data_IF_136313021628
#
_entry.id   IF_136313021628
#
_cell.length_a   1.000
_cell.length_b   1.000
_cell.length_c   1.000
_cell.angle_alpha   90.00
_cell.angle_beta   90.00
_cell.angle_gamma   90.00
#
_symmetry.space_group_name_H-M   'P 1'
#
loop_
_entity.id
_entity.type
_entity.pdbx_description
1 polymer ?
#
# COMPACT_ATOMS: atom_id res chain seq x y z
N UNK A 1 -8.68 -5.62 15.33
CA UNK A 1 -7.24 -5.91 15.77
C UNK A 1 -6.91 -5.14 14.63
N UNK A 2 -5.65 -4.57 14.81
CA UNK A 2 -5.18 -3.57 13.86
C UNK A 2 -3.48 -3.56 13.76
N UNK A 3 -3.17 -3.47 12.44
CA UNK A 3 -1.63 -3.64 11.99
C UNK A 3 -0.92 -3.05 12.66
N UNK A 4 -0.03 -3.27 13.34
CA UNK A 4 1.27 -2.03 13.57
C UNK A 4 2.61 -2.41 13.74
N UNK A 5 3.87 -1.35 13.24
CA UNK A 5 4.74 -1.69 13.38
C UNK A 5 5.32 -2.02 12.00
N UNK A 6 4.31 -1.45 10.74
CA UNK A 6 4.74 -1.94 9.72
C UNK A 6 3.99 -3.24 9.34
N UNK A 7 3.20 -3.52 9.86
CA UNK A 7 2.59 -5.23 9.40
C UNK A 7 3.33 -6.33 10.22
N UNK A 8 4.36 -6.18 10.92
CA UNK A 8 5.11 -6.92 11.84
C UNK A 8 4.56 -7.47 13.54
N UNK A 9 3.49 -6.44 13.62
CA UNK A 9 3.08 -6.82 15.00
C UNK A 9 1.42 -6.64 14.76
N UNK A 10 0.43 -7.33 15.37
CA UNK A 10 -1.36 -7.14 15.40
C UNK A 10 -1.08 -6.96 17.23
N UNK A 11 -1.90 -5.81 17.18
CA UNK A 11 -2.64 -5.03 17.77
C UNK A 11 -4.01 -5.56 18.21
N UNK A 12 -4.37 -6.43 19.49
CA UNK A 12 -6.05 -6.70 19.95
C UNK A 12 -6.44 -5.48 21.53
N UNK A 13 -7.30 -5.34 20.77
CA UNK A 13 -7.92 -3.59 21.00
C UNK A 13 -9.31 -3.63 21.69
N UNK A 14 -9.64 -3.86 22.67
CA UNK A 14 -11.05 -3.91 23.46
C UNK A 14 -11.33 -2.76 23.51
N UNK A 15 -12.53 -2.36 22.92
CA UNK A 15 -13.10 -1.05 23.38
C UNK A 15 -14.18 -0.74 24.17
N UNK A 16 -14.01 -0.43 25.68
CA UNK A 16 -14.69 -0.52 26.87
C UNK A 16 -16.09 0.48 26.81
N UNK A 17 -15.58 1.62 25.89
CA UNK A 17 -16.26 3.24 26.21
C UNK A 17 -16.95 3.25 24.88
N UNK A 18 -18.30 3.98 25.42
CA UNK A 18 -19.35 4.41 23.74
C UNK A 18 -19.39 5.57 24.00
N UNK A 19 -19.49 6.65 22.85
CA UNK A 19 -19.54 6.03 21.36
C UNK A 19 -18.06 5.54 20.77
N UNK A 20 -17.97 4.66 20.20
CA UNK A 20 -16.62 3.97 19.53
C UNK A 20 -16.28 4.45 18.18
N UNK A 21 -15.21 5.21 18.06
CA UNK A 21 -15.20 5.73 16.69
C UNK A 21 -13.98 4.67 15.96
N UNK A 22 -13.78 3.99 14.71
CA UNK A 22 -13.33 3.45 14.75
C UNK A 22 -12.87 3.42 12.84
N UNK A 23 -11.59 3.78 12.53
CA UNK A 23 -11.46 4.10 11.08
C UNK A 23 -10.88 2.40 10.54
N UNK A 24 -11.31 1.82 9.32
CA UNK A 24 -11.46 1.08 8.62
C UNK A 24 -10.37 1.36 7.71
N UNK A 25 -9.87 0.58 7.09
CA UNK A 25 -8.55 0.65 6.23
C UNK A 25 -9.25 0.23 4.47
N UNK A 26 -8.74 0.88 3.47
CA UNK A 26 -9.70 0.78 2.32
C UNK A 26 -9.47 -0.66 2.05
N UNK A 27 -10.41 -1.56 1.49
CA UNK A 27 -10.68 -2.77 1.08
C UNK A 27 -10.31 -4.18 2.50
N UNK A 28 -10.76 -3.41 4.04
CA UNK A 28 -11.32 -3.90 4.63
C UNK A 28 -12.64 -4.34 4.40
N UNK A 29 -12.85 -5.98 4.36
CA UNK A 29 -13.96 -6.50 4.28
C UNK A 29 -14.33 -7.18 5.73
N UNK A 30 -15.52 -6.45 6.69
CA UNK A 30 -16.24 -7.22 7.54
C UNK A 30 -17.32 -8.06 6.85
N UNK A 31 -17.25 -9.47 7.36
CA UNK A 31 -18.85 -10.05 6.75
C UNK A 31 -19.77 -9.50 7.65
N UNK A 32 -20.58 -8.99 7.04
CA UNK A 32 -21.61 -8.58 7.50
C UNK A 32 -22.63 -9.75 6.76
N UNK A 33 -22.81 -9.95 8.33
CA UNK A 33 -24.14 -10.94 8.49
C UNK A 33 -25.24 -10.15 8.01
N UNK A 34 -26.42 -10.40 6.86
CA UNK A 34 -27.14 -9.29 5.99
C UNK A 34 -27.92 -8.96 7.06
N UNK A 35 -28.01 -7.49 7.65
CA UNK A 35 -29.11 -7.39 8.56
C UNK A 35 -30.12 -6.85 7.37
N UNK A 36 -31.38 -7.26 7.38
CA UNK A 36 -32.38 -6.43 6.86
C UNK A 36 -32.21 -5.66 7.22
N UNK A 37 -32.27 -4.29 5.60
CA UNK A 37 -31.89 -3.09 5.63
C UNK A 37 -32.80 -2.36 6.33
N UNK A 38 -32.36 -1.77 7.68
CA UNK A 38 -32.84 -0.47 8.13
C UNK A 38 -33.98 0.19 6.99
N UNK A 39 -34.89 0.78 7.29
CA UNK A 39 -35.05 1.84 6.54
C UNK A 39 -34.65 2.99 7.60
N UNK A 40 -33.18 3.92 7.19
CA UNK A 40 -32.80 5.04 7.65
C UNK A 40 -34.00 5.82 7.54
N UNK A 41 -34.16 6.55 9.12
CA UNK A 41 -34.93 8.01 8.60
C UNK A 41 -33.62 9.00 7.98
N UNK A 42 -34.45 10.03 6.86
CA UNK A 42 -33.41 11.03 6.52
C UNK A 42 -33.04 11.63 7.55
N UNK A 43 -31.53 11.43 7.61
CA UNK A 43 -30.48 11.99 8.54
C UNK A 43 -30.72 14.05 8.53
N UNK A 44 -30.42 14.64 10.00
CA UNK A 44 -30.61 15.90 9.93
C UNK A 44 -29.77 16.47 8.98
N UNK A 45 -30.49 17.57 8.59
CA UNK A 45 -30.15 18.32 6.78
C UNK A 45 -29.11 19.09 7.53
N UNK A 46 -27.57 18.91 6.72
CA UNK A 46 -26.40 19.27 6.58
C UNK A 46 -26.23 20.95 6.38
N UNK A 47 -26.83 21.44 7.60
CA UNK A 47 -26.44 23.09 7.72
C UNK A 47 -24.79 23.58 7.90
N UNK A 48 -24.72 24.18 7.08
CA UNK A 48 -23.06 25.16 8.13
C UNK A 48 -21.74 24.31 7.31
N UNK A 49 -21.66 23.16 6.33
CA UNK A 49 -20.04 22.72 6.76
C UNK A 49 -19.63 23.24 5.49
N UNK A 50 -19.11 24.38 5.55
CA UNK A 50 -18.02 25.48 4.84
C UNK A 50 -16.84 24.14 4.03
N UNK A 51 -17.05 23.29 3.13
CA UNK A 51 -16.00 22.41 2.74
C UNK A 51 -15.10 22.83 1.71
N UNK A 52 -14.12 23.64 2.15
CA UNK A 52 -12.95 24.00 0.79
C UNK A 52 -12.55 22.70 0.02
N UNK A 53 -12.94 22.99 -1.30
CA UNK A 53 -12.58 21.61 -2.00
C UNK A 53 -11.15 22.65 -2.84
N UNK A 54 -10.26 21.61 -2.38
CA UNK A 54 -8.89 21.96 -3.05
C UNK A 54 -8.91 21.56 -4.40
N UNK A 55 -8.71 21.95 -5.33
CA UNK A 55 -8.75 21.83 -6.75
C UNK A 55 -7.63 20.34 -6.73
N UNK A 56 -8.50 19.41 -7.08
CA UNK A 56 -7.38 17.76 -7.48
C UNK A 56 -7.52 18.17 -9.17
N UNK A 57 -5.87 18.54 -9.52
CA UNK A 57 -5.74 18.21 -11.13
C UNK A 57 -5.50 16.16 -10.91
N UNK A 58 -6.19 16.37 -12.09
CA UNK A 58 -6.38 14.73 -12.69
C UNK A 58 -4.50 14.11 -12.94
N UNK A 59 -4.50 13.86 -12.41
CA UNK A 59 -2.71 12.90 -12.18
C UNK A 59 -2.93 12.11 -13.72
N UNK A 60 -2.21 12.84 -14.60
CA UNK A 60 -1.72 12.13 -16.25
C UNK A 60 -1.15 11.10 -15.76
N UNK A 61 -2.09 9.54 -16.20
CA UNK A 61 -1.22 8.28 -16.05
C UNK A 61 -0.53 8.08 -16.83
N UNK A 62 0.45 8.56 -16.95
CA UNK A 62 1.84 7.71 -17.62
C UNK A 62 1.76 6.17 -17.97
N UNK A 63 1.14 6.14 -18.87
CA UNK A 63 1.09 4.06 -18.93
C UNK A 63 -0.62 3.85 -18.87
N UNK A 64 -1.39 4.92 -18.53
CA UNK A 64 -2.53 4.06 -19.01
C UNK A 64 -3.60 3.24 -17.68
N UNK A 65 -2.67 3.06 -16.98
CA UNK A 65 -2.88 2.24 -16.02
C UNK A 65 -3.38 2.51 -14.44
N UNK A 66 -4.50 3.02 -13.76
CA UNK A 66 -4.48 2.96 -12.30
C UNK A 66 -3.62 2.50 -11.51
N UNK A 67 -2.56 2.52 -10.67
CA UNK A 67 -1.53 2.01 -9.74
C UNK A 67 -2.55 1.27 -8.91
N UNK A 68 -3.66 1.27 -8.11
CA UNK A 68 -4.35 0.67 -7.25
C UNK A 68 -4.96 -0.56 -7.91
N UNK A 69 -5.72 -0.43 -9.55
CA UNK A 69 -6.44 -1.54 -10.08
C UNK A 69 -5.40 -2.53 -11.14
N UNK A 70 -3.92 -2.13 -11.34
CA UNK A 70 -3.03 -2.72 -11.82
C UNK A 70 -3.13 -3.96 -11.24
N UNK A 71 -2.71 -5.10 -12.07
CA UNK A 71 -2.60 -6.51 -11.70
C UNK A 71 -0.76 -6.58 -11.85
N UNK A 72 -0.58 -6.07 -12.63
CA UNK A 72 0.92 -6.58 -12.95
C UNK A 72 1.70 -4.83 -12.41
N UNK A 73 2.84 -4.51 -11.77
CA UNK A 73 3.41 -3.58 -11.86
C UNK A 73 4.89 -3.97 -11.83
N UNK A 74 5.69 -2.64 -12.51
CA UNK A 74 7.43 -2.65 -12.80
C UNK A 74 7.67 -2.00 -11.65
N UNK A 75 8.29 -2.12 -10.78
CA UNK A 75 8.87 -1.18 -9.64
C UNK A 75 10.55 -0.89 -10.22
N UNK A 76 10.70 0.76 -10.28
CA UNK A 76 12.41 1.20 -10.45
C UNK A 76 12.64 1.79 -9.17
N UNK A 77 13.45 1.06 -8.71
CA UNK A 77 14.45 2.00 -7.54
C UNK A 77 15.75 2.75 -8.03
N UNK A 78 16.90 2.96 -7.10
CA UNK A 78 17.53 3.84 -7.29
C UNK A 78 19.08 3.05 -8.00
N UNK A 79 18.92 1.58 -8.32
CA UNK A 79 19.87 0.92 -8.67
C UNK A 79 19.77 1.60 -9.63
N UNK A 80 18.82 1.65 -10.67
CA UNK A 80 19.13 2.73 -12.24
C UNK A 80 19.69 3.96 -11.34
N UNK A 81 20.86 3.84 -12.03
CA UNK A 81 21.63 5.32 -12.18
C UNK A 81 21.16 6.88 -12.98
N UNK A 82 20.74 6.38 -13.89
CA UNK A 82 20.35 7.22 -15.03
C UNK A 82 19.23 7.93 -15.38
N UNK A 83 18.55 8.27 -15.52
CA UNK A 83 17.15 8.47 -16.00
C UNK A 83 16.64 8.13 -17.41
N UNK A 84 18.19 8.04 -18.58
CA UNK A 84 17.77 7.66 -19.80
C UNK A 84 17.22 5.97 -19.86
N UNK A 85 17.96 5.39 -18.42
CA UNK A 85 17.56 3.92 -18.42
C UNK A 85 15.62 3.36 -18.40
N UNK A 86 14.75 5.12 -17.95
CA UNK A 86 13.65 4.32 -17.56
C UNK A 86 13.28 3.85 -19.08
N UNK A 87 13.52 4.40 -20.09
CA UNK A 87 12.59 4.41 -20.94
C UNK A 87 12.63 3.00 -21.58
N UNK A 88 13.80 2.54 -21.36
CA UNK A 88 14.08 0.53 -21.25
C UNK A 88 13.15 -0.29 -20.33
N UNK A 89 12.99 0.19 -19.68
CA UNK A 89 11.82 -0.18 -18.38
C UNK A 89 10.79 0.33 -18.94
N UNK A 90 10.37 1.43 -19.40
CA UNK A 90 8.86 1.68 -20.28
C UNK A 90 8.28 0.64 -21.41
N UNK A 91 9.66 0.12 -21.78
CA UNK A 91 9.59 -0.30 -23.06
C UNK A 91 9.07 -1.97 -22.36
N UNK A 92 9.91 -2.37 -21.37
CA UNK A 92 9.61 -4.02 -20.54
C UNK A 92 7.89 -3.82 -20.22
N UNK A 93 7.59 -2.29 -19.29
CA UNK A 93 6.29 -2.45 -19.15
C UNK A 93 5.31 -2.50 -20.06
N UNK A 94 5.73 -1.87 -21.03
CA UNK A 94 4.64 -1.93 -21.75
C UNK A 94 4.59 -3.08 -22.61
N UNK A 95 5.79 -4.09 -22.42
CA UNK A 95 5.82 -5.63 -23.00
C UNK A 95 5.20 -6.44 -22.40
N UNK A 96 5.01 -6.16 -20.92
CA UNK A 96 4.13 -7.15 -20.02
C UNK A 96 2.54 -6.45 -19.66
N UNK A 97 2.19 -5.51 -20.20
CA UNK A 97 0.90 -4.37 -20.05
C UNK A 97 1.06 -4.53 -18.21
N UNK A 98 2.20 -4.13 -17.90
CA UNK A 98 1.99 -3.76 -16.78
C UNK A 98 2.27 -2.24 -15.95
N UNK A 99 2.00 -1.44 -14.95
CA UNK A 99 2.15 -0.60 -14.80
C UNK A 99 3.37 0.05 -13.90
N UNK A 100 3.46 1.26 -14.27
CA UNK A 100 5.32 1.52 -13.69
C UNK A 100 4.85 2.17 -12.52
N UNK A 101 5.41 1.95 -11.29
CA UNK A 101 6.07 2.46 -9.97
C UNK A 101 7.34 2.90 -9.12
N UNK A 102 7.70 3.63 -8.82
CA UNK A 102 8.50 4.10 -8.03
C UNK A 102 8.52 4.08 -6.55
N UNK A 103 9.98 3.72 -5.72
CA UNK A 103 9.45 4.70 -4.67
C UNK A 103 9.57 5.74 -3.99
N UNK A 104 9.11 6.08 -2.97
CA UNK A 104 8.72 7.56 -2.62
C UNK A 104 10.48 8.66 -2.48
N UNK A 105 11.88 8.14 -2.38
CA UNK A 105 12.46 8.73 -2.35
C UNK A 105 12.82 8.93 -3.73
N UNK A 106 13.09 8.18 -5.26
CA UNK A 106 12.99 8.04 -6.56
C UNK A 106 12.12 9.34 -7.21
N UNK A 107 10.89 9.35 -6.93
CA UNK A 107 9.71 9.65 -7.23
C UNK A 107 9.62 11.26 -6.68
N UNK A 108 9.66 11.19 -5.51
CA UNK A 108 9.78 12.76 -4.73
C UNK A 108 11.45 13.12 -5.16
N UNK A 109 12.73 12.78 -4.69
CA UNK A 109 13.93 13.58 -4.90
C UNK A 109 14.39 13.38 -5.96
N UNK A 110 14.18 12.55 -7.09
CA UNK A 110 14.64 12.55 -8.48
C UNK A 110 14.26 12.83 -9.40
N UNK A 111 12.54 12.66 -9.28
CA UNK A 111 11.64 13.63 -9.79
C UNK A 111 11.70 12.70 -11.21
N UNK A 112 11.51 11.79 -11.24
CA UNK A 112 11.61 10.05 -12.29
C UNK A 112 9.95 9.92 -12.17
N UNK A 113 9.35 9.80 -11.66
CA UNK A 113 8.02 9.67 -12.38
C UNK A 113 7.51 11.08 -11.46
N UNK A 114 5.84 10.62 -11.69
CA UNK A 114 4.95 11.34 -10.95
C UNK A 114 4.59 11.25 -9.63
N UNK A 115 4.47 12.22 -8.73
CA UNK A 115 3.87 11.77 -7.38
C UNK A 115 2.94 10.80 -7.17
N UNK A 116 1.90 10.35 -8.29
CA UNK A 116 0.52 9.49 -7.95
C UNK A 116 1.23 8.43 -8.21
N UNK A 117 2.47 8.11 -8.67
CA UNK A 117 2.83 6.65 -9.32
C UNK A 117 4.28 6.57 -7.93
N UNK A 118 4.13 5.91 -6.52
CA UNK A 118 4.33 5.34 -5.76
C UNK A 118 4.35 4.77 -5.02
N UNK A 119 5.18 3.66 -4.40
CA UNK A 119 4.19 2.78 -3.28
C UNK A 119 4.84 2.61 -2.71
N UNK A 120 4.38 2.43 -1.52
CA UNK A 120 4.94 2.44 -0.23
C UNK A 120 3.58 2.62 1.03
N UNK A 121 4.56 3.03 2.46
CA UNK A 121 3.53 3.23 4.03
C UNK A 121 2.68 4.51 4.04
N UNK A 122 3.56 5.55 2.94
CA UNK A 122 2.84 7.12 2.80
C UNK A 122 2.46 6.55 1.36
N UNK A 123 2.37 5.81 0.77
CA UNK A 123 1.76 5.78 -0.85
C UNK A 123 0.81 4.98 -0.75
N UNK A 124 0.54 4.63 -2.40
CA UNK A 124 -0.41 3.26 -3.06
C UNK A 124 -0.41 1.90 -2.07
N UNK A 125 -1.15 1.54 -1.67
CA UNK A 125 -1.16 0.03 -1.31
C UNK A 125 -1.71 -0.77 -2.12
N UNK A 126 -0.80 -1.71 -3.03
CA UNK A 126 -1.24 -2.14 -4.33
C UNK A 126 -1.78 -4.06 -3.64
N UNK A 127 -2.32 -4.83 -4.27
CA UNK A 127 -1.82 -6.08 -4.60
C UNK A 127 -2.12 -6.82 -5.65
N UNK A 128 -0.56 -6.73 -6.36
CA UNK A 128 -0.85 -7.00 -7.75
C UNK A 128 -0.86 -8.72 -8.22
N UNK A 129 -1.09 -9.70 -8.73
CA UNK A 129 -0.85 -10.71 -9.05
C UNK A 129 0.97 -10.68 -9.64
N UNK A 130 1.51 -9.95 -10.17
CA UNK A 130 2.80 -9.85 -10.38
C UNK A 130 3.50 -8.84 -10.18
N UNK A 131 4.69 -8.93 -9.58
CA UNK A 131 5.60 -7.32 -8.80
C UNK A 131 6.54 -7.69 -9.31
N UNK A 132 7.02 -7.02 -10.27
CA UNK A 132 8.96 -6.64 -10.36
C UNK A 132 9.88 -6.04 -9.92
N UNK A 133 10.55 -5.71 -9.05
CA UNK A 133 11.31 -5.00 -8.61
C UNK A 133 12.80 -4.62 -9.26
N UNK A 134 13.19 -3.76 -9.77
CA UNK A 134 14.30 -3.47 -11.00
C UNK A 134 15.18 -1.98 -9.95
N UNK A 135 16.10 -2.87 -8.93
CA UNK A 135 17.24 -1.90 -8.04
C UNK A 135 16.94 -1.09 -7.57
N UNK A 136 15.78 -1.46 -6.63
CA UNK A 136 15.37 -1.51 -5.31
C UNK A 136 15.77 -2.19 -4.29
N UNK A 137 15.84 -1.65 -3.13
CA UNK A 137 16.78 -1.94 -2.08
C UNK A 137 15.61 -3.28 -0.78
N UNK A 138 14.38 -3.31 -1.18
CA UNK A 138 13.65 -3.92 0.02
C UNK A 138 13.46 -3.23 0.96
N UNK A 139 13.18 -2.05 0.94
CA UNK A 139 13.20 -1.03 2.18
C UNK A 139 11.69 -1.14 2.88
N UNK A 140 11.61 -1.51 4.17
CA UNK A 140 10.06 -2.14 4.95
C UNK A 140 9.03 -1.21 4.33
N UNK A 141 9.26 0.11 4.51
CA UNK A 141 8.55 1.35 4.08
C UNK A 141 7.64 0.95 2.63
N UNK A 142 8.43 0.58 1.36
CA UNK A 142 8.24 0.18 0.49
C UNK A 142 7.34 -1.62 0.65
N UNK A 143 7.84 -2.12 1.07
CA UNK A 143 7.32 -3.52 1.29
C UNK A 143 5.69 -3.41 1.90
N UNK A 144 5.58 -2.66 2.97
CA UNK A 144 4.41 -2.46 3.46
C UNK A 144 3.18 -2.10 2.54
N UNK A 145 3.90 -1.39 1.39
CA UNK A 145 2.70 -1.09 0.37
C UNK A 145 2.62 -2.36 -0.60
N UNK A 146 2.78 -2.96 -1.04
CA UNK A 146 3.03 -4.33 -1.75
C UNK A 146 2.13 -5.27 -1.03
N UNK A 147 1.50 -5.20 0.00
CA UNK A 147 0.92 -6.40 0.54
C UNK A 147 1.56 -7.31 1.23
N UNK A 148 0.74 -8.20 2.18
CA UNK A 148 1.88 -8.91 2.85
C UNK A 148 2.37 -10.18 2.02
N UNK A 149 3.53 -10.57 1.58
CA UNK A 149 4.08 -11.49 0.28
C UNK A 149 3.72 -12.43 0.95
N UNK A 150 3.10 -13.57 -0.29
CA UNK A 150 2.59 -15.07 0.06
C UNK A 150 3.88 -15.66 0.74
N UNK A 151 3.57 -17.13 0.56
CA UNK A 151 4.90 -17.69 1.27
C UNK A 151 6.33 -18.17 1.01
N UNK A 152 6.05 -17.72 -0.71
CA UNK A 152 6.79 -17.81 -1.72
C UNK A 152 7.99 -16.72 -1.44
N UNK A 153 7.85 -14.96 -0.73
CA UNK A 153 8.78 -14.62 -0.22
C UNK A 153 9.22 -14.60 0.65
N UNK A 154 10.45 -15.63 0.64
CA UNK A 154 11.31 -15.58 2.06
C UNK A 154 12.46 -14.79 0.64
N UNK A 155 13.06 -14.12 2.33
CA UNK A 155 13.86 -13.27 2.30
C UNK A 155 15.34 -14.44 1.89
N UNK A 156 16.52 -14.21 1.35
CA UNK A 156 17.63 -14.99 2.37
C UNK A 156 18.13 -14.48 3.04
N UNK A 157 18.05 -13.76 3.73
CA UNK A 157 18.22 -13.00 4.87
C UNK A 157 17.74 -14.13 6.00
N UNK A 158 18.12 -15.53 6.23
CA UNK A 158 18.26 -16.50 7.27
C UNK A 158 17.65 -16.15 8.40
N UNK A 159 16.54 -15.83 8.62
CA UNK A 159 16.13 -15.63 10.25
C UNK A 159 16.54 -16.66 10.85
N UNK A 160 17.82 -16.91 11.45
CA UNK A 160 17.86 -18.18 12.81
C UNK A 160 16.90 -17.99 13.79
N UNK A 161 16.13 -18.82 13.84
CA UNK A 161 15.23 -18.71 14.66
C UNK A 161 15.78 -18.73 16.37
N UNK A 162 15.48 -17.71 16.85
CA UNK A 162 15.79 -17.81 18.34
C UNK A 162 15.20 -18.09 19.22
N UNK A 163 15.51 -19.29 19.73
CA UNK A 163 15.45 -20.08 20.55
C UNK A 163 14.97 -19.87 21.53
N UNK A 164 13.21 -18.43 21.74
CA UNK A 164 13.28 -18.34 23.12
C UNK A 164 12.23 -19.33 24.05
N UNK A 165 13.25 -20.78 24.36
CA UNK A 165 12.76 -21.17 25.32
C UNK A 165 13.46 -20.73 26.53
N UNK A 166 12.25 -19.85 27.46
CA UNK A 166 12.55 -19.42 28.95
C UNK A 166 12.47 -20.67 29.65
N UNK A 167 13.27 -21.44 30.36
CA UNK A 167 13.34 -22.08 31.90
C UNK A 167 12.55 -21.56 32.49
N UNK A 168 11.05 -22.15 32.98
CA UNK A 168 10.34 -21.95 33.88
C UNK A 168 11.11 -22.36 35.23
N UNK A 169 11.60 -21.79 36.23
CA UNK A 169 11.99 -22.00 37.24
C UNK A 169 10.58 -21.75 38.19
N UNK A 170 10.59 -22.85 38.82
CA UNK A 170 9.91 -23.33 40.15
C UNK A 170 9.90 -22.57 41.18
#
# INVERSE_FOLDING_TARGET
EREMLSGNAVARETVLVRPAVLALMPGFSASAVSPTAPTCPAGPSRRGVRAHRAGRAPSEALGGLHLETAERIVTVGRGLQKKEDLALIEALAKALGASLDAPVPLAAEAGWLSDDHWIGLTGHRVKPRLYVAIGVSGAVQHLVGCGTPGPWWRSTRTQTPRSSARPTTA
#
